data_IF_079158838126
#
_entry.id   IF_079158838126
#
_cell.length_a   1.000
_cell.length_b   1.000
_cell.length_c   1.000
_cell.angle_alpha   90.00
_cell.angle_beta   90.00
_cell.angle_gamma   90.00
#
_symmetry.space_group_name_H-M   'P 1'
#
loop_
_entity.id
_entity.type
_entity.pdbx_description
1 polymer ?
#
# COMPACT_ATOMS: atom_id res chain seq x y z
N UNK A 1 -8.80 -18.05 9.43
CA UNK A 1 -8.24 -18.20 7.96
C UNK A 1 -6.85 -17.25 8.00
N UNK A 2 -5.93 -17.39 7.82
CA UNK A 2 -4.75 -16.59 7.70
C UNK A 2 -4.61 -16.17 6.10
N UNK A 3 -5.04 -15.19 5.45
CA UNK A 3 -4.94 -14.54 4.65
C UNK A 3 -3.53 -13.84 4.76
N UNK A 4 -2.42 -15.34 3.54
CA UNK A 4 -1.25 -15.32 3.55
C UNK A 4 -1.16 -14.22 2.49
N UNK A 5 -0.46 -12.73 2.64
CA UNK A 5 -0.37 -12.65 1.08
C UNK A 5 0.35 -12.97 0.31
N UNK A 6 0.91 -12.31 -0.86
CA UNK A 6 1.46 -12.94 -1.75
C UNK A 6 3.07 -12.46 -2.16
N UNK A 7 4.13 -13.17 -1.95
CA UNK A 7 5.28 -11.94 -2.83
C UNK A 7 4.95 -12.39 -4.13
N UNK A 8 5.32 -11.23 -4.75
CA UNK A 8 5.40 -11.14 -6.15
C UNK A 8 6.47 -11.35 -7.47
N UNK A 9 7.58 -11.60 -6.48
CA UNK A 9 8.81 -12.13 -7.11
C UNK A 9 9.65 -12.55 -5.88
N UNK A 10 10.21 -13.81 -5.83
CA UNK A 10 11.01 -14.27 -4.88
C UNK A 10 11.96 -14.74 -5.78
N UNK A 11 13.44 -14.30 -5.48
CA UNK A 11 14.84 -15.41 -6.05
C UNK A 11 15.37 -15.99 -4.80
N UNK A 12 15.41 -17.20 -5.64
CA UNK A 12 15.77 -18.76 -4.84
C UNK A 12 17.91 -18.16 -4.76
N UNK A 13 18.32 -18.91 -3.75
CA UNK A 13 19.89 -19.24 -3.88
C UNK A 13 20.14 -20.62 -4.71
N UNK A 14 19.00 -20.97 -5.45
CA UNK A 14 20.02 -21.55 -6.90
C UNK A 14 19.69 -20.78 -8.45
N UNK A 15 19.52 -19.07 -7.96
CA UNK A 15 18.90 -18.22 -8.98
C UNK A 15 17.47 -18.29 -9.95
N UNK A 16 17.08 -19.36 -9.59
CA UNK A 16 15.76 -19.01 -10.11
C UNK A 16 14.91 -18.17 -9.03
N UNK A 17 14.08 -17.36 -10.28
CA UNK A 17 13.06 -16.62 -9.85
C UNK A 17 11.60 -16.73 -9.79
N UNK A 18 10.90 -16.84 -9.07
CA UNK A 18 9.28 -17.50 -8.83
C UNK A 18 8.39 -16.04 -8.52
N UNK A 19 7.05 -16.24 -8.84
CA UNK A 19 6.09 -15.34 -9.41
C UNK A 19 4.97 -15.88 -8.65
N UNK A 20 4.27 -14.88 -7.84
CA UNK A 20 2.79 -15.24 -7.14
C UNK A 20 3.41 -16.05 -6.05
N UNK A 21 4.68 -16.28 -4.99
CA UNK A 21 4.77 -17.17 -4.14
C UNK A 21 3.85 -16.86 -3.01
N UNK A 22 3.14 -17.84 -1.85
CA UNK A 22 2.26 -17.44 -0.97
C UNK A 22 3.09 -17.06 0.29
N UNK A 23 3.11 -15.70 1.12
CA UNK A 23 3.88 -15.35 1.90
C UNK A 23 3.60 -15.86 3.12
N UNK A 24 3.75 -17.42 3.43
CA UNK A 24 3.29 -18.13 4.63
C UNK A 24 4.82 -19.28 4.75
N UNK A 25 5.18 -19.21 6.22
CA UNK A 25 6.44 -19.16 6.67
C UNK A 25 6.39 -21.26 6.47
N UNK A 26 5.60 -21.90 6.19
CA UNK A 26 5.85 -23.46 5.55
C UNK A 26 6.30 -23.29 4.20
N UNK A 27 5.53 -22.74 3.17
CA UNK A 27 5.68 -22.86 2.00
C UNK A 27 7.39 -21.94 1.68
N UNK A 28 7.64 -21.21 2.93
CA UNK A 28 9.27 -21.11 2.34
C UNK A 28 10.32 -21.49 3.03
N UNK A 29 9.81 -21.74 4.21
CA UNK A 29 10.78 -23.30 4.86
C UNK A 29 10.76 -24.20 3.67
N UNK A 30 9.90 -24.80 3.00
CA UNK A 30 10.14 -25.74 1.54
C UNK A 30 10.72 -25.45 0.67
N UNK A 31 11.16 -24.27 0.48
CA UNK A 31 11.49 -23.31 -0.81
C UNK A 31 13.05 -23.56 -0.38
N UNK A 32 13.54 -23.65 0.99
CA UNK A 32 15.06 -23.69 1.38
C UNK A 32 15.31 -22.43 2.33
N UNK A 33 14.23 -21.60 2.53
CA UNK A 33 14.76 -20.21 3.37
C UNK A 33 14.49 -20.98 4.63
N UNK A 34 15.60 -20.11 5.51
CA UNK A 34 15.63 -20.32 7.27
C UNK A 34 14.73 -19.90 7.64
N UNK A 35 13.95 -20.55 8.86
CA UNK A 35 12.71 -19.70 9.63
C UNK A 35 12.80 -18.01 9.72
N UNK A 36 13.94 -17.48 10.06
CA UNK A 36 14.19 -16.02 10.28
C UNK A 36 13.88 -15.43 9.12
N UNK A 37 14.38 -16.21 7.95
CA UNK A 37 14.18 -15.26 6.54
C UNK A 37 12.33 -15.45 6.14
N UNK A 38 12.35 -16.57 6.37
CA UNK A 38 10.73 -16.94 5.95
C UNK A 38 10.08 -15.83 6.73
N UNK A 39 10.44 -15.49 7.70
CA UNK A 39 9.54 -14.32 8.60
C UNK A 39 9.36 -13.34 8.15
N UNK A 40 11.19 -12.74 7.44
CA UNK A 40 11.03 -11.29 7.64
C UNK A 40 10.21 -11.06 6.28
N UNK A 41 10.62 -12.29 5.05
CA UNK A 41 10.01 -11.92 3.58
C UNK A 41 8.34 -12.26 3.98
N UNK A 42 7.44 -12.60 4.71
CA UNK A 42 6.47 -12.56 4.97
C UNK A 42 5.92 -11.08 5.84
N UNK A 43 6.86 -10.46 6.61
CA UNK A 43 6.22 -9.77 7.06
C UNK A 43 6.60 -8.52 5.82
N UNK A 44 7.80 -8.18 5.09
CA UNK A 44 8.10 -7.23 4.06
C UNK A 44 6.65 -7.72 3.29
N UNK A 45 6.40 -9.03 2.56
CA UNK A 45 4.53 -9.01 1.85
C UNK A 45 3.36 -7.92 2.23
N UNK A 46 3.34 -8.40 3.94
CA UNK A 46 2.24 -7.79 4.31
C UNK A 46 2.43 -6.20 4.76
N UNK A 47 3.80 -5.86 4.62
CA UNK A 47 4.03 -4.31 4.55
C UNK A 47 3.77 -3.82 3.17
N UNK A 48 4.76 -4.58 2.14
CA UNK A 48 4.08 -3.76 0.99
C UNK A 48 2.67 -3.83 0.27
N UNK A 49 1.61 -4.99 0.97
CA UNK A 49 0.13 -5.50 0.55
C UNK A 49 -0.60 -4.14 1.57
N UNK A 50 -0.21 -3.43 2.68
CA UNK A 50 -0.66 -2.79 3.53
C UNK A 50 -0.54 -1.64 2.54
N UNK A 51 0.96 -1.22 2.52
CA UNK A 51 1.15 0.24 1.60
C UNK A 51 -0.11 0.04 -0.04
N UNK A 52 -0.27 -0.51 -0.62
CA UNK A 52 -0.88 -0.65 -1.90
C UNK A 52 -2.28 -0.60 -1.18
N UNK A 53 -2.67 -1.31 -0.36
CA UNK A 53 -3.91 -0.96 -0.25
C UNK A 53 -4.28 0.57 0.49
N UNK A 54 -3.16 1.13 0.84
CA UNK A 54 -3.46 2.65 1.26
C UNK A 54 -3.34 3.56 0.63
N UNK A 55 -2.29 3.15 -0.49
CA UNK A 55 -2.28 4.06 -2.22
C UNK A 55 -3.69 4.21 -2.43
N UNK A 56 -4.20 2.87 -2.95
CA UNK A 56 -5.34 2.16 -3.50
C UNK A 56 -6.72 3.01 -2.74
N UNK A 57 -7.12 3.39 -1.70
CA UNK A 57 -7.87 3.53 -0.74
C UNK A 57 -8.03 5.19 -0.73
N UNK A 58 -6.52 5.85 -1.00
CA UNK A 58 -6.69 7.30 -0.99
C UNK A 58 -7.01 7.60 -2.24
N UNK A 59 -6.88 7.04 -3.67
CA UNK A 59 -6.93 7.62 -4.69
C UNK A 59 -8.25 7.31 -4.81
N UNK A 60 -9.27 6.27 -4.41
CA UNK A 60 -10.66 6.42 -4.65
C UNK A 60 -11.37 7.57 -3.52
N UNK A 61 -10.50 8.21 -2.52
CA UNK A 61 -10.94 8.77 -1.58
C UNK A 61 -10.93 10.66 -2.41
N UNK A 62 -9.99 9.93 -2.87
CA UNK A 62 -9.09 11.69 -3.98
C UNK A 62 -10.60 11.99 -4.92
N UNK A 63 -10.71 10.78 -5.48
CA UNK A 63 -11.81 10.88 -6.53
C UNK A 63 -13.21 11.14 -6.22
N UNK A 64 -13.69 10.32 -5.35
CA UNK A 64 -14.91 10.64 -4.67
C UNK A 64 -15.21 12.23 -3.63
N UNK A 65 -13.79 12.61 -3.05
CA UNK A 65 -14.23 13.66 -2.26
C UNK A 65 -13.04 15.05 -2.37
N UNK A 66 -11.97 14.71 -2.65
CA UNK A 66 -11.14 15.50 -2.68
C UNK A 66 -11.11 16.17 -3.90
N UNK A 67 -11.32 15.91 -5.28
CA UNK A 67 -11.03 16.21 -6.62
C UNK A 67 -12.27 17.02 -7.11
N UNK A 68 -13.97 16.66 -6.24
CA UNK A 68 -14.94 17.18 -6.62
C UNK A 68 -14.73 19.00 -6.05
N UNK A 69 -14.26 18.99 -4.81
CA UNK A 69 -13.75 20.16 -4.07
C UNK A 69 -12.93 21.09 -4.89
N UNK A 70 -11.97 19.86 -5.37
CA UNK A 70 -10.85 21.02 -6.15
C UNK A 70 -10.94 22.00 -7.41
N UNK A 71 -12.24 20.94 -8.35
CA UNK A 71 -13.10 21.24 -9.15
C UNK A 71 -14.06 22.90 -8.94
N UNK A 72 -14.76 22.58 -7.84
CA UNK A 72 -15.10 23.84 -7.18
C UNK A 72 -14.40 24.84 -7.10
N UNK A 73 -13.20 24.90 -6.40
CA UNK A 73 -12.21 25.94 -6.18
C UNK A 73 -11.83 26.59 -7.21
N UNK A 74 -11.28 25.65 -8.53
CA UNK A 74 -10.64 26.47 -9.96
C UNK A 74 -12.02 26.94 -10.31
N UNK A 75 -13.71 27.17 -10.10
CA UNK A 75 -14.35 27.64 -10.91
C UNK A 75 -14.41 28.86 -9.68
N UNK A 76 -14.19 28.89 -8.58
CA UNK A 76 -14.61 29.78 -8.10
C UNK A 76 -13.28 30.87 -7.62
N UNK A 77 -12.63 29.94 -7.39
CA UNK A 77 -11.29 30.67 -6.60
C UNK A 77 -11.27 31.34 -5.62
N UNK A 78 -11.61 30.81 -4.40
CA UNK A 78 -12.20 31.31 -2.97
C UNK A 78 -11.44 30.90 -2.11
N UNK A 79 -10.91 31.69 -1.32
CA UNK A 79 -10.09 31.04 -0.31
C UNK A 79 -10.79 29.64 0.82
N UNK A 80 -12.33 30.17 0.80
CA UNK A 80 -12.67 29.26 1.64
C UNK A 80 -12.81 27.96 0.83
N UNK A 81 -13.06 27.56 -0.25
CA UNK A 81 -12.87 26.66 -1.28
C UNK A 81 -11.69 25.74 -1.03
N UNK A 82 -10.59 26.68 -1.38
CA UNK A 82 -9.08 26.07 -1.38
C UNK A 82 -9.03 25.34 0.21
N UNK A 83 -9.46 25.84 1.53
CA UNK A 83 -9.21 25.42 2.35
C UNK A 83 -10.17 24.33 2.68
N UNK A 84 -11.41 24.25 2.16
CA UNK A 84 -11.97 22.91 2.00
C UNK A 84 -11.56 21.74 1.17
N UNK A 85 -10.80 22.15 0.02
CA UNK A 85 -10.25 20.94 -0.45
C UNK A 85 -9.11 20.19 0.62
N UNK A 86 -8.15 21.54 1.01
CA UNK A 86 -6.62 21.73 1.43
C UNK A 86 -7.17 20.70 2.92
N UNK A 87 -8.43 20.72 3.62
CA UNK A 87 -8.65 20.21 5.06
C UNK A 87 -9.32 18.82 4.12
N UNK A 88 -9.83 18.35 3.38
CA UNK A 88 -10.22 17.17 2.74
C UNK A 88 -9.17 16.14 2.62
N UNK A 89 -7.95 16.91 1.89
CA UNK A 89 -7.00 15.77 1.32
C UNK A 89 -5.63 15.78 2.52
N UNK A 90 -5.81 16.39 4.09
CA UNK A 90 -5.11 16.25 4.93
C UNK A 90 -5.82 15.18 5.56
N UNK A 91 -6.93 14.76 5.23
CA UNK A 91 -7.63 13.98 6.30
C UNK A 91 -7.80 12.69 5.34
N UNK A 92 -8.12 12.48 4.24
CA UNK A 92 -7.76 11.54 3.40
C UNK A 92 -5.97 10.78 3.81
N UNK A 93 -4.97 12.33 4.04
CA UNK A 93 -3.98 11.70 4.14
C UNK A 93 -3.46 11.29 5.36
N UNK A 94 -4.17 11.45 6.83
CA UNK A 94 -4.25 10.52 8.19
C UNK A 94 -5.00 9.72 8.05
N UNK A 95 -5.76 9.30 7.95
CA UNK A 95 -6.70 8.20 7.74
C UNK A 95 -5.97 7.01 7.08
N UNK A 96 -5.16 7.46 5.83
CA UNK A 96 -4.46 6.18 5.21
C UNK A 96 -2.87 6.51 5.37
N UNK A 97 -2.04 6.64 6.21
CA UNK A 97 -0.92 7.03 5.92
C UNK A 97 0.28 6.34 4.87
N UNK A 98 0.83 7.00 4.40
CA UNK A 98 2.11 5.95 3.75
C UNK A 98 3.54 6.55 4.65
N UNK A 99 4.46 5.70 4.22
CA UNK A 99 5.60 5.81 4.83
C UNK A 99 6.29 6.89 3.86
N UNK A 100 7.31 7.84 4.54
CA UNK A 100 7.90 8.81 4.60
C UNK A 100 8.67 8.55 2.99
N UNK A 101 8.49 8.80 2.34
CA UNK A 101 9.76 8.66 1.40
C UNK A 101 11.35 8.99 1.59
N UNK A 102 11.67 8.57 2.27
CA UNK A 102 13.13 8.15 2.48
C UNK A 102 14.57 8.70 0.88
#
# INVERSE_FOLDING_TARGET
MNMAGSIKTLLLDSGEVLINVPADRPTLISLGFSEARADELCEEATRTEKLASNIAARRALYEIQADPLFLEWQYDETPEKEKAWRDKVAEIKALYPLPDRT
#
